data_IF_993924382649
#
_entry.id   IF_993924382649
#
_cell.length_a   1.000
_cell.length_b   1.000
_cell.length_c   1.000
_cell.angle_alpha   90.00
_cell.angle_beta   90.00
_cell.angle_gamma   90.00
#
_symmetry.space_group_name_H-M   'P 1'
#
loop_
_entity.id
_entity.type
_entity.pdbx_description
1 polymer ?
#
# COMPACT_ATOMS: atom_id res chain seq x y z
N UNK A 1 23.72 94.97 -57.40
CA UNK A 1 23.80 92.93 -57.23
C UNK A 1 23.81 92.91 -55.58
N UNK A 2 22.30 92.41 -55.30
CA UNK A 2 22.57 92.24 -54.26
C UNK A 2 22.93 90.43 -54.27
N UNK A 3 22.62 89.85 -53.19
CA UNK A 3 22.39 90.19 -51.36
C UNK A 3 23.43 89.64 -50.72
N UNK A 4 23.66 89.44 -49.48
CA UNK A 4 22.83 88.10 -48.45
C UNK A 4 23.55 88.50 -46.79
N UNK A 5 22.56 88.97 -46.27
CA UNK A 5 21.27 87.76 -45.14
C UNK A 5 22.05 86.91 -44.80
N UNK A 6 21.58 86.32 -43.03
CA UNK A 6 21.24 85.29 -42.02
C UNK A 6 22.05 85.91 -40.97
N UNK A 7 21.76 86.39 -39.47
CA UNK A 7 21.03 85.91 -38.81
C UNK A 7 20.33 84.14 -38.51
N UNK A 8 21.15 83.97 -37.18
CA UNK A 8 20.44 83.00 -36.47
C UNK A 8 21.98 82.71 -35.42
N UNK A 9 21.86 82.89 -33.91
CA UNK A 9 20.58 82.47 -33.27
C UNK A 9 20.88 82.34 -31.83
N UNK A 10 19.79 83.18 -30.92
CA UNK A 10 19.24 82.61 -29.64
C UNK A 10 19.77 80.87 -29.39
N UNK A 11 20.43 80.24 -28.06
CA UNK A 11 20.55 80.58 -26.64
C UNK A 11 19.95 79.27 -26.32
N UNK A 12 20.20 78.28 -24.86
CA UNK A 12 19.87 77.55 -24.07
C UNK A 12 19.85 76.19 -24.42
N UNK A 13 20.96 75.33 -23.57
CA UNK A 13 20.73 74.00 -22.95
C UNK A 13 21.35 73.96 -21.59
N UNK A 14 20.41 73.91 -20.50
CA UNK A 14 19.99 72.77 -20.06
C UNK A 14 20.88 71.98 -18.90
N UNK A 15 20.81 72.32 -18.15
CA UNK A 15 20.99 71.80 -17.12
C UNK A 15 19.95 70.46 -16.87
N UNK A 16 20.25 69.56 -16.87
CA UNK A 16 19.78 68.01 -16.28
C UNK A 16 20.61 66.83 -16.33
N UNK A 17 21.12 66.59 -15.49
CA UNK A 17 21.85 65.48 -15.17
C UNK A 17 21.79 65.51 -13.77
N UNK A 18 20.97 64.36 -13.36
CA UNK A 18 20.46 64.14 -12.15
C UNK A 18 19.50 63.04 -11.71
N UNK A 19 19.13 62.56 -12.76
CA UNK A 19 18.54 61.39 -13.11
C UNK A 19 18.90 59.71 -13.55
N UNK A 20 19.92 59.51 -13.07
CA UNK A 20 20.25 58.21 -13.23
C UNK A 20 20.61 57.09 -12.33
N UNK A 21 20.45 57.30 -10.92
CA UNK A 21 20.69 56.16 -9.88
C UNK A 21 19.43 56.13 -8.57
N UNK A 22 18.65 55.20 -9.13
CA UNK A 22 17.49 54.51 -8.54
C UNK A 22 16.76 53.56 -9.79
N UNK A 23 17.54 52.85 -9.78
CA UNK A 23 17.17 51.14 -9.84
C UNK A 23 17.69 50.54 -8.70
N UNK A 24 16.31 50.57 -7.92
CA UNK A 24 16.10 49.91 -6.62
C UNK A 24 16.02 48.29 -7.59
N UNK A 25 16.65 47.26 -7.36
CA UNK A 25 16.54 45.95 -8.10
C UNK A 25 14.72 45.74 -7.10
N UNK A 26 14.12 45.24 -8.20
CA UNK A 26 12.77 44.78 -7.57
C UNK A 26 12.99 43.66 -6.28
N UNK A 27 12.36 43.63 -5.75
CA UNK A 27 12.09 42.66 -4.65
C UNK A 27 11.98 41.58 -5.52
N UNK A 28 13.29 40.50 -5.35
CA UNK A 28 13.18 39.14 -6.23
C UNK A 28 12.11 38.43 -5.45
N UNK A 29 10.54 37.98 -6.02
CA UNK A 29 9.71 37.18 -5.50
C UNK A 29 10.27 35.84 -5.32
N UNK A 30 10.63 35.48 -4.50
CA UNK A 30 11.03 34.26 -3.77
C UNK A 30 10.22 33.14 -4.33
N UNK A 31 10.49 32.25 -5.21
CA UNK A 31 9.70 31.09 -5.30
C UNK A 31 9.39 29.88 -4.36
N UNK A 32 8.68 29.34 -4.75
CA UNK A 32 7.85 28.79 -3.27
C UNK A 32 8.92 27.54 -3.38
N UNK A 33 9.57 27.46 -4.06
CA UNK A 33 10.57 26.26 -3.87
C UNK A 33 11.55 26.38 -3.17
N UNK A 34 11.56 28.13 -2.47
CA UNK A 34 12.79 28.70 -1.81
C UNK A 34 12.25 28.96 -0.32
N UNK A 35 11.24 28.22 -0.13
CA UNK A 35 9.98 29.58 1.57
C UNK A 35 10.27 27.92 2.36
N UNK A 36 11.12 28.53 3.29
CA UNK A 36 10.77 26.84 4.84
C UNK A 36 9.53 27.32 5.10
N UNK A 37 9.04 26.43 5.60
CA UNK A 37 7.83 26.70 6.37
C UNK A 37 8.42 25.90 7.75
N UNK A 38 9.26 24.63 7.81
CA UNK A 38 9.77 24.03 8.63
C UNK A 38 11.08 23.07 8.23
N UNK A 39 11.53 22.59 9.62
CA UNK A 39 12.81 22.44 9.42
C UNK A 39 12.81 20.91 10.18
N UNK A 40 13.58 19.83 9.89
CA UNK A 40 13.40 18.30 10.49
C UNK A 40 15.01 17.90 10.18
N UNK A 41 15.48 17.84 11.41
CA UNK A 41 17.11 17.42 12.02
C UNK A 41 17.69 17.71 10.36
N UNK A 42 17.77 18.90 9.83
CA UNK A 42 18.41 19.47 8.89
C UNK A 42 17.56 19.33 7.63
N UNK A 43 16.57 18.65 7.17
CA UNK A 43 15.76 18.74 6.01
C UNK A 43 14.69 19.87 6.44
N UNK A 44 14.80 20.78 5.21
CA UNK A 44 13.69 21.59 4.78
C UNK A 44 12.65 21.27 4.81
N UNK A 45 11.02 21.61 5.12
CA UNK A 45 9.89 21.28 4.35
C UNK A 45 9.75 22.50 3.59
N UNK A 46 9.30 22.82 2.60
CA UNK A 46 9.36 23.94 1.57
C UNK A 46 7.66 24.20 1.50
N UNK A 47 6.92 25.08 1.11
CA UNK A 47 6.21 25.65 0.90
C UNK A 47 5.45 25.24 -0.21
N UNK A 48 6.31 24.43 -1.45
CA UNK A 48 6.10 23.97 -2.22
C UNK A 48 5.25 22.54 -1.81
N UNK A 49 5.76 21.88 -0.99
CA UNK A 49 5.55 20.19 -0.57
C UNK A 49 4.54 20.54 0.52
N UNK A 50 3.89 21.53 0.99
CA UNK A 50 2.88 21.50 1.73
C UNK A 50 1.80 22.02 0.58
N UNK A 51 1.89 22.80 -0.69
CA UNK A 51 0.91 22.92 -1.20
C UNK A 51 1.05 21.64 -1.78
N UNK A 52 1.82 21.04 -2.38
CA UNK A 52 1.67 19.54 -3.10
C UNK A 52 0.52 18.42 -1.79
N UNK A 53 1.04 18.13 -0.98
CA UNK A 53 0.00 17.74 0.09
C UNK A 53 -1.06 17.98 0.27
N UNK A 54 -1.49 19.22 0.31
CA UNK A 54 -2.51 19.70 0.57
C UNK A 54 -4.09 19.27 -0.75
N UNK A 55 -2.92 19.41 -2.06
CA UNK A 55 -3.82 18.97 -2.96
C UNK A 55 -3.82 17.21 -3.60
N UNK A 56 -3.20 16.66 -2.81
CA UNK A 56 -2.99 15.18 -2.42
C UNK A 56 -4.54 14.76 -1.40
N UNK A 57 -4.21 15.77 -0.33
CA UNK A 57 -5.21 15.23 0.29
C UNK A 57 -6.95 15.45 -0.22
N UNK A 58 -7.05 16.36 -0.75
CA UNK A 58 -8.30 17.05 -1.46
C UNK A 58 -8.24 16.09 -2.80
N UNK A 59 -7.08 15.49 -3.31
CA UNK A 59 -7.54 14.95 -4.18
C UNK A 59 -7.42 15.78 -5.57
N UNK A 60 -6.52 14.94 -6.46
CA UNK A 60 -6.18 15.60 -8.02
C UNK A 60 -7.00 15.82 -8.60
N UNK A 61 -7.87 16.94 -8.39
CA UNK A 61 -9.18 17.60 -9.30
C UNK A 61 -8.49 19.23 -9.33
N UNK A 62 -8.79 19.76 -10.71
CA UNK A 62 -8.18 21.14 -10.87
C UNK A 62 -9.22 21.80 -10.37
N UNK A 63 -9.96 22.36 -9.65
CA UNK A 63 -11.25 22.80 -8.94
C UNK A 63 -11.43 23.23 -7.80
N UNK A 64 -10.81 21.74 -7.47
CA UNK A 64 -10.03 22.01 -5.91
C UNK A 64 -8.94 23.09 -5.56
N UNK A 65 -7.97 23.47 -6.29
CA UNK A 65 -7.18 24.52 -6.43
C UNK A 65 -7.69 25.95 -6.25
N UNK A 66 -8.75 26.01 -6.40
CA UNK A 66 -9.34 27.41 -6.85
C UNK A 66 -9.57 27.93 -5.35
N UNK A 67 -9.69 26.84 -3.92
CA UNK A 67 -10.62 27.23 -2.77
C UNK A 67 -8.76 27.61 -2.13
N UNK A 68 -8.27 28.43 -1.67
CA UNK A 68 -7.61 28.64 -0.70
C UNK A 68 -7.82 27.49 0.47
N UNK A 69 -5.98 27.07 0.96
CA UNK A 69 -6.51 26.26 1.96
C UNK A 69 -6.65 26.96 3.25
N UNK A 70 -7.62 26.30 4.46
CA UNK A 70 -7.90 26.37 5.55
C UNK A 70 -6.71 25.97 6.51
N UNK A 71 -6.88 26.82 7.72
CA UNK A 71 -5.71 26.42 8.43
C UNK A 71 -5.75 24.98 8.97
N UNK A 72 -6.65 24.18 9.49
CA UNK A 72 -6.66 22.71 9.43
C UNK A 72 -6.14 22.45 8.59
N UNK A 73 -6.21 22.15 6.56
CA UNK A 73 -5.31 21.54 6.40
C UNK A 73 -4.40 22.01 6.20
N UNK A 74 -3.85 23.11 5.80
CA UNK A 74 -1.84 23.47 6.50
C UNK A 74 -1.69 22.95 7.66
N UNK A 75 -2.33 22.69 8.50
CA UNK A 75 -1.79 22.23 9.57
C UNK A 75 -1.49 20.87 9.52
N UNK A 76 -2.63 20.16 9.00
CA UNK A 76 -2.22 18.85 8.70
C UNK A 76 -1.45 18.38 7.85
N UNK A 77 -1.88 18.94 6.63
CA UNK A 77 -0.40 18.93 5.72
C UNK A 77 1.15 19.14 6.16
N UNK A 78 1.61 19.97 6.88
CA UNK A 78 2.81 20.01 7.95
C UNK A 78 3.01 18.95 8.63
N UNK A 79 1.65 18.36 9.32
CA UNK A 79 2.21 17.28 10.22
C UNK A 79 2.84 16.49 9.64
N UNK A 80 1.78 16.04 8.47
CA UNK A 80 2.26 14.67 7.81
C UNK A 80 3.87 14.97 7.30
N UNK A 81 3.81 16.16 6.76
CA UNK A 81 5.16 16.15 6.02
C UNK A 81 6.09 16.17 7.10
N UNK A 82 6.36 16.75 8.68
CA UNK A 82 6.98 16.10 9.17
C UNK A 82 7.09 14.90 9.81
N UNK A 83 6.34 14.19 9.96
CA UNK A 83 5.72 12.37 10.32
C UNK A 83 6.99 11.52 8.86
N UNK A 84 6.31 12.31 7.64
CA UNK A 84 7.21 11.68 6.61
C UNK A 84 8.65 11.60 6.61
N UNK A 85 8.84 12.62 7.09
CA UNK A 85 10.70 13.49 7.03
C UNK A 85 11.15 12.80 8.18
N UNK A 86 10.44 12.73 9.36
CA UNK A 86 11.09 11.86 10.40
C UNK A 86 11.59 10.28 10.20
N UNK A 87 10.48 9.90 9.55
CA UNK A 87 10.64 8.57 8.98
C UNK A 87 11.71 8.37 7.82
N UNK A 88 11.54 9.25 7.32
CA UNK A 88 13.06 8.91 5.65
C UNK A 88 14.35 9.51 6.27
N UNK A 89 14.42 10.21 7.13
CA UNK A 89 15.99 10.62 7.52
C UNK A 89 15.86 8.94 8.70
N UNK A 90 15.83 8.66 9.37
CA UNK A 90 15.82 7.35 10.30
C UNK A 90 15.76 6.36 9.46
N UNK A 91 15.34 6.56 8.71
CA UNK A 91 16.00 5.35 7.46
C UNK A 91 16.71 5.41 6.35
N UNK A 92 17.37 6.99 6.15
CA UNK A 92 18.32 6.97 5.75
C UNK A 92 19.59 6.75 6.65
N UNK A 93 19.41 6.94 7.92
CA UNK A 93 20.15 6.85 9.05
C UNK A 93 20.73 5.43 9.27
N UNK A 94 19.59 4.36 8.93
CA UNK A 94 19.84 2.92 8.85
C UNK A 94 20.13 2.45 7.92
N UNK A 95 20.97 3.52 6.62
CA UNK A 95 21.02 3.02 5.47
C UNK A 95 20.33 2.45 4.99
N UNK A 96 18.66 2.59 4.70
CA UNK A 96 17.62 1.82 3.57
C UNK A 96 18.41 2.85 2.45
N UNK A 97 18.01 2.26 1.18
CA UNK A 97 18.00 2.18 0.36
C UNK A 97 17.51 1.55 -0.64
N UNK A 98 16.96 2.33 -2.20
CA UNK A 98 16.13 2.15 -2.97
C UNK A 98 17.00 2.40 -3.71
N UNK A 99 16.96 0.87 -4.62
CA UNK A 99 18.19 0.51 -5.57
C UNK A 99 17.00 0.83 -6.98
N UNK A 100 17.58 1.26 -8.39
CA UNK A 100 17.18 1.57 -9.61
C UNK A 100 15.94 0.78 -10.04
N UNK A 101 16.56 -0.75 -9.77
CA UNK A 101 15.89 -1.85 -10.51
C UNK A 101 14.24 -2.25 -9.55
N UNK A 102 14.35 -1.44 -8.26
CA UNK A 102 13.06 -2.14 -7.18
C UNK A 102 12.11 -1.02 -7.84
N UNK A 103 12.67 0.53 -8.10
CA UNK A 103 11.87 1.59 -8.70
C UNK A 103 11.12 1.15 -10.37
N UNK A 104 12.08 0.75 -10.71
CA UNK A 104 11.49 -0.10 -12.36
C UNK A 104 10.68 -0.92 -12.26
N UNK A 105 10.66 -2.05 -11.66
CA UNK A 105 10.19 -2.98 -11.01
C UNK A 105 8.41 -2.66 -10.52
N UNK A 106 8.63 -1.69 -9.90
CA UNK A 106 7.27 -1.50 -9.18
C UNK A 106 6.89 -0.17 -10.33
N UNK A 107 7.23 0.42 -11.31
CA UNK A 107 6.98 1.08 -12.36
C UNK A 107 6.26 0.03 -13.30
N UNK A 108 6.70 -0.72 -13.37
CA UNK A 108 6.29 -1.92 -14.38
C UNK A 108 5.02 -3.08 -14.04
N UNK A 109 4.92 -3.13 -12.59
CA UNK A 109 3.44 -3.75 -11.99
C UNK A 109 2.76 -2.79 -12.24
N UNK A 110 2.68 -1.26 -12.06
CA UNK A 110 1.12 -0.19 -11.74
C UNK A 110 1.43 -0.05 -13.43
N UNK A 111 2.42 -0.39 -14.77
CA UNK A 111 2.06 -0.35 -15.97
C UNK A 111 1.31 -1.36 -16.29
N UNK A 112 1.56 -2.98 -15.19
CA UNK A 112 0.44 -4.22 -15.97
C UNK A 112 -0.83 -3.60 -15.77
N UNK A 113 -1.22 -3.43 -15.02
CA UNK A 113 -2.75 -2.89 -14.33
C UNK A 113 -3.39 -1.92 -15.20
N UNK A 114 -2.87 -1.42 -16.43
CA UNK A 114 -3.64 -0.29 -17.27
C UNK A 114 -2.96 -1.52 -19.06
N UNK A 115 -4.21 -1.08 -19.99
CA UNK A 115 -3.82 -1.15 -21.22
C UNK A 115 -2.82 -0.54 -21.67
N UNK A 116 -1.98 -1.09 -22.92
CA UNK A 116 -0.67 0.19 -23.50
C UNK A 116 -0.92 1.49 -23.80
N UNK A 117 -0.14 1.94 -23.15
CA UNK A 117 -0.28 3.54 -23.02
C UNK A 117 -1.60 4.24 -22.34
N UNK A 118 -1.66 3.15 -21.42
CA UNK A 118 -3.22 3.35 -20.46
C UNK A 118 -2.65 4.54 -19.43
N UNK A 119 -1.40 3.94 -18.09
CA UNK A 119 -0.98 4.64 -17.68
C UNK A 119 -0.59 6.32 -18.50
N UNK A 120 0.02 6.43 -19.22
CA UNK A 120 0.52 7.73 -19.62
C UNK A 120 -0.79 8.79 -20.19
N UNK A 121 -1.71 8.07 -20.50
CA UNK A 121 -2.98 8.65 -21.04
C UNK A 121 -3.85 8.95 -19.77
N UNK A 122 -3.82 8.04 -18.51
CA UNK A 122 -4.59 8.85 -16.98
C UNK A 122 -3.19 9.84 -16.52
N UNK A 123 -2.26 9.62 -16.09
CA UNK A 123 -0.70 10.82 -15.51
C UNK A 123 -1.79 12.18 -16.63
N UNK A 124 -1.88 12.08 -17.82
CA UNK A 124 -2.32 13.39 -18.66
C UNK A 124 -3.54 13.53 -18.39
N UNK A 125 -4.44 13.23 -18.24
CA UNK A 125 -6.06 13.37 -17.39
C UNK A 125 -5.83 13.82 -16.40
N UNK A 126 -4.99 13.19 -15.22
CA UNK A 126 -4.76 14.26 -14.09
C UNK A 126 -3.55 15.07 -14.01
N UNK A 127 -3.44 15.74 -15.11
CA UNK A 127 -2.41 17.08 -15.44
C UNK A 127 -1.43 16.79 -14.48
N UNK A 128 -0.77 15.21 -14.15
CA UNK A 128 0.42 14.86 -13.73
C UNK A 128 1.69 14.42 -14.68
N UNK A 129 2.52 14.85 -14.33
CA UNK A 129 4.02 14.87 -15.66
C UNK A 129 4.57 13.65 -15.44
N UNK A 130 4.97 12.41 -16.38
CA UNK A 130 5.66 11.26 -16.01
C UNK A 130 7.03 10.99 -14.89
N UNK A 131 7.56 12.42 -15.02
CA UNK A 131 8.76 12.27 -13.95
C UNK A 131 8.40 12.66 -12.35
N UNK A 132 7.11 13.36 -12.54
CA UNK A 132 6.87 13.98 -11.79
C UNK A 132 5.93 12.55 -10.42
N UNK A 133 5.35 12.02 -11.52
CA UNK A 133 4.87 10.74 -10.87
C UNK A 133 6.14 9.97 -10.27
N UNK A 134 6.68 9.42 -11.06
CA UNK A 134 7.79 8.66 -10.81
C UNK A 134 8.67 8.64 -9.64
N UNK A 135 9.02 9.88 -9.79
CA UNK A 135 9.46 10.88 -8.04
C UNK A 135 8.60 10.26 -7.13
N UNK A 136 7.15 10.65 -7.31
CA UNK A 136 6.35 10.69 -6.28
C UNK A 136 6.15 8.89 -5.39
N UNK A 137 6.56 7.95 -6.51
CA UNK A 137 6.60 6.63 -6.39
C UNK A 137 7.84 6.35 -5.94
N UNK A 138 8.82 6.66 -6.30
CA UNK A 138 10.06 6.74 -5.73
C UNK A 138 10.15 7.07 -3.89
N UNK A 139 9.50 8.26 -3.60
CA UNK A 139 9.57 8.80 -2.55
C UNK A 139 8.63 8.02 -1.56
N UNK A 140 7.52 7.40 -2.14
CA UNK A 140 6.45 6.53 -1.02
C UNK A 140 7.76 4.89 -1.13
N UNK A 141 8.22 4.40 -1.84
CA UNK A 141 8.73 2.85 -1.84
C UNK A 141 9.94 3.29 -0.82
N UNK A 142 10.60 4.70 -0.57
CA UNK A 142 11.68 4.67 -0.20
C UNK A 142 11.00 4.86 1.61
N UNK A 143 10.22 5.73 1.56
CA UNK A 143 9.25 5.68 3.16
C UNK A 143 8.13 4.23 3.42
N UNK A 144 8.13 3.76 2.88
CA UNK A 144 7.71 1.98 3.43
C UNK A 144 8.83 1.38 3.82
N UNK A 145 10.12 1.47 3.17
CA UNK A 145 11.15 0.77 3.50
C UNK A 145 11.80 1.21 4.86
N UNK A 146 11.72 2.52 4.83
CA UNK A 146 12.32 3.29 5.68
C UNK A 146 11.33 2.76 7.03
N UNK A 147 10.01 2.49 6.90
CA UNK A 147 9.27 1.88 8.09
C UNK A 147 9.21 1.05 8.94
N UNK A 148 9.26 0.10 7.66
CA UNK A 148 9.59 -1.53 7.96
C UNK A 148 10.58 -1.41 8.80
N UNK A 149 12.28 -0.88 8.25
CA UNK A 149 13.25 -1.21 8.83
C UNK A 149 13.14 -0.30 10.30
N UNK A 150 12.31 0.46 10.23
CA UNK A 150 12.30 0.95 11.69
C UNK A 150 11.34 -0.06 12.53
N UNK A 151 10.25 -0.48 12.51
CA UNK A 151 9.46 -1.16 12.81
C UNK A 151 10.41 -2.83 13.00
N UNK A 152 10.92 -3.31 12.16
CA UNK A 152 11.47 -4.41 12.61
C UNK A 152 12.64 -4.31 13.43
N UNK A 153 13.23 -3.41 14.16
CA UNK A 153 14.16 -3.24 14.93
C UNK A 153 13.44 -3.31 16.22
N UNK A 154 12.07 -3.21 16.42
CA UNK A 154 10.93 -2.59 17.56
C UNK A 154 10.46 -3.52 18.25
N UNK A 155 9.67 -4.55 17.17
CA UNK A 155 9.23 -5.28 17.64
C UNK A 155 9.14 -6.83 16.82
N UNK A 156 9.64 -7.51 17.96
CA UNK A 156 9.47 -9.39 17.75
C UNK A 156 8.10 -10.33 18.39
N UNK A 157 7.43 -10.72 17.67
CA UNK A 157 6.25 -11.64 17.78
C UNK A 157 6.67 -12.89 18.72
N UNK A 158 6.84 -13.23 19.59
CA UNK A 158 7.13 -14.39 20.23
C UNK A 158 5.52 -15.62 20.11
N UNK A 159 6.56 -16.97 20.27
CA UNK A 159 5.19 -17.79 19.81
C UNK A 159 4.79 -18.12 21.07
N UNK A 160 4.91 -17.44 22.08
CA UNK A 160 4.46 -17.21 23.56
C UNK A 160 3.04 -16.25 23.42
N UNK A 161 3.59 -15.14 22.96
CA UNK A 161 2.51 -14.13 22.96
C UNK A 161 1.68 -14.17 21.90
N UNK A 162 1.77 -15.26 20.69
CA UNK A 162 0.92 -15.87 19.52
C UNK A 162 -0.54 -16.52 20.43
N UNK A 163 0.64 -17.54 21.06
CA UNK A 163 -0.46 -18.15 22.06
C UNK A 163 -1.28 -18.08 22.96
N UNK A 164 -1.04 -16.75 23.78
CA UNK A 164 -1.63 -16.09 24.81
C UNK A 164 -2.78 -14.81 24.21
N UNK A 165 -2.76 -14.37 22.69
CA UNK A 165 -3.41 -14.03 21.86
C UNK A 165 -4.76 -14.84 21.35
N UNK A 166 -3.79 -15.69 20.99
CA UNK A 166 -5.03 -17.01 20.22
C UNK A 166 -5.79 -17.51 21.71
N UNK A 167 -5.47 -18.19 22.68
CA UNK A 167 -6.20 -18.45 23.66
C UNK A 167 -7.11 -17.31 24.24
N UNK A 168 -6.51 -16.21 24.37
CA UNK A 168 -7.59 -14.88 25.13
C UNK A 168 -8.77 -14.56 23.99
N UNK A 169 -8.58 -14.84 22.74
CA UNK A 169 -9.65 -14.22 21.95
C UNK A 169 -10.68 -15.66 21.40
N UNK A 170 -10.14 -16.94 21.54
CA UNK A 170 -10.27 -18.19 21.08
C UNK A 170 -12.35 -18.12 21.44
N UNK A 171 -12.96 -17.87 20.17
CA UNK A 171 -14.53 -18.34 20.10
C UNK A 171 -14.41 -20.04 20.03
N UNK A 172 -15.46 -20.39 20.68
CA UNK A 172 -16.28 -21.87 19.94
C UNK A 172 -16.16 -21.90 18.74
N UNK A 173 -16.79 -20.55 18.00
CA UNK A 173 -17.49 -20.59 17.07
C UNK A 173 -16.15 -20.48 15.78
N UNK A 174 -15.08 -20.34 16.00
CA UNK A 174 -14.03 -19.85 15.41
C UNK A 174 -13.18 -21.51 15.07
N UNK A 175 -13.48 -22.16 15.68
CA UNK A 175 -13.29 -23.75 15.09
C UNK A 175 -14.19 -24.07 14.07
N UNK A 176 -14.52 -24.02 12.89
CA UNK A 176 -14.55 -24.68 11.96
C UNK A 176 -15.23 -26.61 12.44
N UNK A 177 -16.20 -26.56 12.19
CA UNK A 177 -16.67 -28.23 12.80
C UNK A 177 -15.69 -29.27 11.32
N UNK A 178 -15.42 -29.98 12.07
CA UNK A 178 -14.44 -31.11 11.48
C UNK A 178 -15.05 -32.67 11.73
N UNK A 179 -15.01 -33.36 11.01
CA UNK A 179 -15.00 -34.94 11.49
C UNK A 179 -14.12 -35.61 11.20
N UNK A 180 -13.61 -36.80 12.18
CA UNK A 180 -12.97 -37.68 11.68
C UNK A 180 -13.23 -38.77 10.91
N UNK A 181 -12.83 -39.33 9.70
CA UNK A 181 -13.33 -40.53 8.96
C UNK A 181 -12.44 -41.67 9.07
N UNK A 182 -13.18 -42.67 9.06
CA UNK A 182 -12.60 -44.49 9.04
C UNK A 182 -13.33 -44.45 7.78
N UNK A 183 -12.23 -45.03 6.63
CA UNK A 183 -13.24 -46.05 5.78
C UNK A 183 -12.97 -47.18 5.41
N UNK A 184 -14.02 -47.79 5.48
CA UNK A 184 -13.65 -49.36 5.05
C UNK A 184 -14.44 -49.88 3.47
N UNK A 185 -13.11 -50.01 2.79
CA UNK A 185 -13.58 -50.86 1.60
C UNK A 185 -13.96 -52.26 1.25
N UNK A 186 -14.92 -52.68 0.80
CA UNK A 186 -15.21 -54.51 0.33
C UNK A 186 -15.61 -54.30 -1.24
N UNK A 187 -14.92 -55.38 -2.10
CA UNK A 187 -15.26 -56.14 -3.27
C UNK A 187 -16.65 -56.41 -3.91
N UNK A 188 -17.90 -56.42 -2.62
CA UNK A 188 -19.44 -56.24 -2.93
C UNK A 188 -20.20 -55.83 -2.16
N UNK A 189 -21.33 -55.76 -2.48
CA UNK A 189 -22.29 -54.73 -1.61
C UNK A 189 -23.02 -55.39 -0.49
N UNK A 190 -22.82 -57.11 -0.80
CA UNK A 190 -23.35 -58.06 0.52
C UNK A 190 -22.36 -57.55 1.48
N UNK A 191 -21.13 -58.17 1.26
CA UNK A 191 -19.91 -58.13 2.16
C UNK A 191 -20.22 -56.77 2.76
N UNK A 192 -19.95 -55.54 2.50
CA UNK A 192 -20.20 -54.27 2.85
C UNK A 192 -21.46 -53.85 4.01
N UNK A 193 -22.63 -54.73 3.14
CA UNK A 193 -23.83 -54.26 3.98
C UNK A 193 -23.89 -55.24 5.56
N UNK A 194 -22.73 -56.37 5.55
CA UNK A 194 -22.70 -57.27 6.72
C UNK A 194 -21.58 -56.57 7.60
N UNK A 195 -20.82 -55.98 6.95
CA UNK A 195 -20.00 -55.05 7.70
C UNK A 195 -20.79 -53.60 8.09
N UNK A 196 -21.33 -53.22 7.88
CA UNK A 196 -22.09 -51.73 8.03
C UNK A 196 -23.04 -52.23 9.64
N UNK A 197 -23.55 -53.18 9.42
CA UNK A 197 -24.65 -54.08 10.44
C UNK A 197 -23.71 -53.98 11.18
N UNK A 198 -22.47 -54.89 11.71
CA UNK A 198 -21.73 -55.49 12.61
C UNK A 198 -21.01 -54.17 13.62
N UNK A 199 -20.75 -52.78 12.39
CA UNK A 199 -20.18 -52.14 12.67
C UNK A 199 -21.37 -50.66 13.89
N UNK A 200 -22.42 -50.68 13.09
CA UNK A 200 -23.56 -50.56 13.85
C UNK A 200 -24.06 -51.08 15.27
N UNK A 201 -23.79 -52.13 15.17
CA UNK A 201 -23.72 -52.81 16.47
C UNK A 201 -22.81 -52.37 17.63
N UNK A 202 -21.52 -51.80 17.10
CA UNK A 202 -20.43 -51.78 17.42
C UNK A 202 -19.81 -52.98 17.73
N UNK A 203 -19.44 -53.73 17.07
CA UNK A 203 -18.72 -55.14 16.37
C UNK A 203 -17.59 -54.65 15.71
N UNK A 204 -16.70 -55.14 15.23
CA UNK A 204 -15.61 -55.31 14.19
C UNK A 204 -16.12 -55.67 13.05
N UNK A 205 -15.35 -54.75 11.74
CA UNK A 205 -16.06 -55.14 10.24
C UNK A 205 -15.46 -56.09 10.07
N UNK A 206 -14.31 -56.84 10.77
CA UNK A 206 -13.62 -58.25 9.90
C UNK A 206 -14.82 -59.84 10.90
N UNK A 207 -14.27 -60.84 9.56
CA UNK A 207 -14.24 -62.02 9.80
C UNK A 207 -13.52 -63.05 8.97
N UNK A 208 -12.59 -63.45 9.30
CA UNK A 208 -12.00 -64.97 9.00
C UNK A 208 -10.98 -64.87 7.62
N UNK A 209 -9.67 -63.46 7.57
CA UNK A 209 -8.20 -64.03 6.99
C UNK A 209 -7.99 -62.76 6.34
N UNK A 210 -7.19 -62.31 6.55
CA UNK A 210 -5.90 -61.88 6.27
C UNK A 210 -6.07 -60.74 4.85
N UNK A 211 -7.29 -59.98 5.37
CA UNK A 211 -7.54 -58.62 4.43
C UNK A 211 -7.38 -57.75 4.78
N UNK A 212 -6.94 -56.30 4.50
CA UNK A 212 -6.43 -55.03 4.93
C UNK A 212 -7.51 -53.80 5.18
N UNK A 213 -8.55 -54.44 4.47
CA UNK A 213 -10.26 -54.35 4.30
C UNK A 213 -11.09 -54.24 5.55
N UNK A 214 -10.66 -55.08 6.97
CA UNK A 214 -10.90 -55.16 7.98
C UNK A 214 -10.80 -54.32 9.52
N UNK A 215 -9.67 -53.57 9.23
CA UNK A 215 -9.13 -52.54 10.35
C UNK A 215 -9.64 -51.34 9.51
N UNK A 216 -10.06 -51.11 8.41
CA UNK A 216 -10.03 -49.74 7.82
C UNK A 216 -9.22 -48.50 7.84
N UNK A 217 -9.71 -47.85 7.24
CA UNK A 217 -8.15 -46.67 6.71
C UNK A 217 -8.96 -45.17 7.19
N UNK A 218 -8.10 -44.78 8.34
CA UNK A 218 -7.90 -43.81 8.99
C UNK A 218 -7.88 -42.76 7.51
N UNK A 219 -8.93 -41.84 7.39
CA UNK A 219 -8.36 -40.39 6.81
C UNK A 219 -8.31 -39.32 7.19
N UNK A 220 -8.50 -39.32 8.35
CA UNK A 220 -8.01 -37.85 9.23
C UNK A 220 -9.45 -37.01 9.44
N UNK A 221 -8.76 -35.90 9.94
CA UNK A 221 -9.65 -35.03 10.04
C UNK A 221 -10.50 -33.87 8.38
N UNK A 222 -11.46 -33.86 8.55
CA UNK A 222 -11.98 -33.05 7.69
C UNK A 222 -12.94 -31.99 7.47
N UNK A 223 -12.52 -31.05 7.32
CA UNK A 223 -13.52 -29.44 7.12
C UNK A 223 -14.74 -29.92 6.31
N UNK A 224 -15.93 -29.23 6.30
CA UNK A 224 -17.09 -29.45 5.38
C UNK A 224 -16.32 -28.81 3.87
N UNK A 225 -15.49 -28.08 3.56
CA UNK A 225 -15.26 -27.47 2.36
C UNK A 225 -13.85 -28.43 1.84
N UNK A 226 -13.17 -29.47 2.54
CA UNK A 226 -12.02 -30.21 2.75
C UNK A 226 -12.67 -31.47 2.60
N UNK A 227 -13.79 -32.01 2.43
CA UNK A 227 -14.40 -33.46 2.48
C UNK A 227 -14.26 -33.75 0.87
N UNK A 228 -13.52 -35.11 0.56
CA UNK A 228 -13.71 -35.25 -0.72
C UNK A 228 -14.59 -35.56 -1.69
N UNK A 229 -15.19 -35.35 -2.67
CA UNK A 229 -16.16 -35.45 -2.93
C UNK A 229 -16.82 -37.03 -3.58
N UNK A 230 -15.97 -37.61 -3.31
CA UNK A 230 -16.32 -38.96 -3.18
C UNK A 230 -16.89 -39.65 -1.87
N UNK A 231 -16.98 -38.68 -0.90
CA UNK A 231 -17.53 -39.14 0.30
C UNK A 231 -18.86 -38.36 0.33
N UNK A 232 -20.03 -39.27 1.48
CA UNK A 232 -21.05 -38.29 1.62
C UNK A 232 -20.76 -36.99 2.22
N UNK A 233 -21.56 -35.99 2.42
CA UNK A 233 -21.69 -34.48 3.13
C UNK A 233 -22.82 -35.11 4.59
N UNK A 234 -23.15 -35.99 4.17
CA UNK A 234 -24.37 -36.56 5.61
C UNK A 234 -23.04 -37.27 6.79
N UNK A 235 -22.02 -37.14 6.17
CA UNK A 235 -21.17 -37.74 7.22
C UNK A 235 -21.06 -36.45 8.41
N UNK A 236 -21.53 -35.52 8.46
CA UNK A 236 -21.38 -34.37 9.38
C UNK A 236 -22.61 -34.26 10.22
N UNK A 237 -23.75 -34.99 9.43
CA UNK A 237 -24.69 -35.54 10.20
C UNK A 237 -24.85 -36.87 11.10
N UNK A 238 -23.60 -37.05 11.22
CA UNK A 238 -23.74 -38.49 12.52
C UNK A 238 -23.05 -38.23 13.37
N UNK A 239 -23.98 -38.62 14.28
CA UNK A 239 -23.37 -38.51 15.70
C UNK A 239 -21.40 -39.13 16.00
N UNK A 240 -21.32 -38.82 17.02
CA UNK A 240 -19.87 -39.74 16.97
C UNK A 240 -19.72 -41.17 17.05
N UNK A 241 -19.12 -41.84 16.47
CA UNK A 241 -19.04 -43.27 15.94
C UNK A 241 -20.39 -43.64 14.69
N UNK A 242 -21.18 -43.11 14.44
CA UNK A 242 -22.04 -43.31 13.11
C UNK A 242 -21.22 -43.50 12.00
N UNK A 243 -22.55 -44.66 11.39
CA UNK A 243 -21.86 -45.34 10.41
C UNK A 243 -22.66 -44.98 8.81
N UNK A 244 -22.39 -44.36 7.92
CA UNK A 244 -22.67 -44.16 6.86
C UNK A 244 -22.73 -45.75 5.90
#
# INVERSE_FOLDING_TARGET
MSPAHARTGFALAAAFAAVLWACSPAPSQRSDAEIDVAEVDGAPILLRDVKNEILSMRGYTPSLEARGPGREEVSEAVRLLIERTVVLREGERRGVTLPARALEEEVMRFRADFPPGGLEKALLKAGVEPDTWREQLRRSLLYRRSADAIAASGASVTPQEVEAAFRRDRHPADVPERIRVRQYLFDSVQRAAVAREKLQAGEHAGGDGGDRSSEGVDLGFFGREELPPELPAELFGLPEGGVS
#
